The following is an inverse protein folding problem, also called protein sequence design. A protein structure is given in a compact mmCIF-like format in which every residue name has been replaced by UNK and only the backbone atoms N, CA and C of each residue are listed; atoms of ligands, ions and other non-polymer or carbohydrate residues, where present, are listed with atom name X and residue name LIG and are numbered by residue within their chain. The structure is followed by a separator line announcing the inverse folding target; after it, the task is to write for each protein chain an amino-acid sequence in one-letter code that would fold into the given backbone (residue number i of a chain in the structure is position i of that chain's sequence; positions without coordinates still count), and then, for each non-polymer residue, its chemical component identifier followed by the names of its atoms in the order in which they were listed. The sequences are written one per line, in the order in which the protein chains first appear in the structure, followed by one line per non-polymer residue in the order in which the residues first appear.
data_IF_302510657510
#
_entry.id   IF_302510657510
#
_cell.length_a   1.000
_cell.length_b   1.000
_cell.length_c   1.000
_cell.angle_alpha   90.00
_cell.angle_beta   90.00
_cell.angle_gamma   90.00
#
_symmetry.space_group_name_H-M   'P 1'
#
loop_
_entity.id
_entity.type
_entity.pdbx_description
1 polymer ?
#
# COMPACT_ATOMS: atom_id res chain seq x y z
N UNK A 1 4.57 -8.82 -49.59
CA UNK A 1 4.24 -7.33 -49.72
C UNK A 1 5.09 -6.56 -48.29
N UNK A 2 5.98 -5.94 -49.05
CA UNK A 2 7.38 -5.23 -48.32
C UNK A 2 6.69 -4.31 -47.57
N UNK A 3 6.92 -4.82 -46.01
CA UNK A 3 6.88 -4.10 -45.15
C UNK A 3 8.26 -3.18 -44.83
N UNK A 4 7.49 -2.30 -45.05
CA UNK A 4 8.63 -1.07 -45.08
C UNK A 4 9.16 -0.79 -43.89
N UNK A 5 10.83 -1.24 -42.81
CA UNK A 5 10.90 -1.02 -41.76
C UNK A 5 11.20 0.58 -41.70
N UNK A 6 10.30 1.02 -41.42
CA UNK A 6 9.92 2.50 -41.11
C UNK A 6 10.73 2.65 -39.73
N UNK A 7 12.42 3.81 -40.06
CA UNK A 7 12.89 3.74 -39.43
C UNK A 7 12.28 4.72 -38.00
N UNK A 8 12.11 3.99 -36.80
CA UNK A 8 11.76 4.81 -35.71
C UNK A 8 12.18 5.97 -35.20
N UNK A 9 11.15 6.74 -35.38
CA UNK A 9 11.93 8.29 -34.82
C UNK A 9 12.04 8.41 -33.97
N UNK A 10 13.11 9.14 -33.60
CA UNK A 10 13.54 9.19 -31.86
C UNK A 10 12.90 10.39 -31.48
N UNK A 11 12.85 9.90 -30.15
CA UNK A 11 11.38 10.95 -29.46
C UNK A 11 12.43 11.98 -28.54
N UNK A 12 11.83 13.44 -29.56
CA UNK A 12 12.37 14.63 -28.75
C UNK A 12 11.52 14.71 -27.91
N UNK A 13 12.43 15.10 -26.67
CA UNK A 13 11.90 15.33 -25.25
C UNK A 13 10.69 15.98 -24.84
N UNK A 14 10.54 17.05 -25.82
CA UNK A 14 9.25 17.53 -26.26
C UNK A 14 7.97 16.62 -26.26
N UNK A 15 8.00 15.30 -27.33
CA UNK A 15 7.00 14.66 -27.67
C UNK A 15 7.26 13.37 -26.52
N UNK A 16 8.01 13.39 -25.72
CA UNK A 16 7.64 12.29 -24.19
C UNK A 16 7.05 12.82 -22.87
N UNK A 17 6.86 14.60 -23.63
CA UNK A 17 6.64 14.80 -21.98
C UNK A 17 4.91 15.12 -22.35
N UNK A 18 4.29 15.33 -23.85
CA UNK A 18 2.74 15.32 -23.97
C UNK A 18 1.86 14.25 -23.31
N UNK A 19 2.55 13.12 -23.04
CA UNK A 19 1.52 11.53 -22.33
C UNK A 19 1.06 12.07 -20.50
N UNK A 20 2.26 12.58 -20.30
CA UNK A 20 2.87 13.21 -18.86
C UNK A 20 1.38 14.29 -18.52
N UNK A 21 1.88 15.42 -19.62
CA UNK A 21 1.36 16.69 -19.26
C UNK A 21 -0.01 16.55 -19.59
N UNK A 22 -0.94 15.39 -20.74
CA UNK A 22 -2.24 14.87 -20.71
C UNK A 22 -2.75 14.56 -19.59
N UNK A 23 -1.79 13.42 -19.18
CA UNK A 23 -2.50 12.88 -18.03
C UNK A 23 -2.68 13.45 -16.95
N UNK A 24 -1.79 14.74 -16.60
CA UNK A 24 -1.48 15.69 -15.23
C UNK A 24 -2.63 16.08 -15.54
N UNK A 25 -3.16 17.57 -16.83
CA UNK A 25 -4.00 17.74 -17.09
C UNK A 25 -5.87 17.40 -17.09
N UNK A 26 -5.86 15.93 -17.68
CA UNK A 26 -6.98 15.39 -17.47
C UNK A 26 -7.33 15.13 -16.08
N UNK A 27 -6.47 14.76 -15.18
CA UNK A 27 -7.20 14.24 -13.68
C UNK A 27 -6.97 15.92 -12.86
N UNK A 28 -6.24 17.00 -13.22
CA UNK A 28 -6.22 18.38 -12.78
C UNK A 28 -7.70 18.56 -12.88
N UNK A 29 -8.00 18.97 -14.20
CA UNK A 29 -9.16 19.68 -14.71
C UNK A 29 -10.58 18.02 -15.04
N UNK A 30 -10.49 17.59 -14.90
CA UNK A 30 -11.52 15.98 -14.90
C UNK A 30 -12.09 15.57 -13.97
N UNK A 31 -10.76 15.12 -13.02
CA UNK A 31 -11.28 14.65 -11.53
C UNK A 31 -11.06 15.97 -10.98
N UNK A 32 -10.41 16.44 -10.70
CA UNK A 32 -9.98 17.97 -9.67
C UNK A 32 -11.47 18.87 -10.03
N UNK A 33 -11.32 19.44 -11.08
CA UNK A 33 -12.37 20.31 -11.39
C UNK A 33 -14.24 19.62 -11.44
N UNK A 34 -13.91 18.96 -13.04
CA UNK A 34 -15.57 18.54 -12.97
C UNK A 34 -15.70 17.42 -12.20
N UNK A 35 -15.08 16.99 -11.22
CA UNK A 35 -15.69 15.84 -10.60
C UNK A 35 -15.97 14.39 -11.46
N UNK A 36 -15.00 14.54 -12.70
CA UNK A 36 -15.62 13.07 -13.45
C UNK A 36 -14.92 12.22 -12.61
N UNK A 37 -14.74 10.54 -12.77
CA UNK A 37 -14.32 9.43 -12.16
C UNK A 37 -13.20 9.40 -13.19
N UNK A 38 -12.20 9.06 -12.17
CA UNK A 38 -10.66 8.80 -12.81
C UNK A 38 -10.41 7.68 -13.89
N UNK A 39 -11.11 6.62 -13.59
CA UNK A 39 -10.82 5.15 -14.63
C UNK A 39 -10.66 5.78 -16.19
N UNK A 40 -11.91 6.57 -16.60
CA UNK A 40 -12.32 6.76 -18.38
C UNK A 40 -10.89 7.76 -18.38
N UNK A 41 -10.94 8.91 -17.43
CA UNK A 41 -9.91 9.67 -17.74
C UNK A 41 -8.58 9.58 -17.74
N UNK A 42 -7.79 7.99 -17.23
CA UNK A 42 -6.71 7.34 -17.38
C UNK A 42 -6.89 6.42 -18.29
N UNK A 43 -8.04 6.12 -18.81
CA UNK A 43 -8.18 5.25 -20.45
C UNK A 43 -8.19 6.95 -21.37
N UNK A 44 -8.64 7.57 -21.33
CA UNK A 44 -7.91 8.82 -22.36
C UNK A 44 -6.42 8.79 -22.67
N UNK A 45 -5.73 9.33 -21.38
CA UNK A 45 -4.61 9.44 -21.01
C UNK A 45 -3.80 8.73 -22.01
N UNK A 46 -4.23 6.85 -21.43
CA UNK A 46 -3.82 5.65 -22.22
C UNK A 46 -3.88 5.90 -24.09
N UNK A 47 -4.96 6.48 -24.43
CA UNK A 47 -5.19 6.47 -25.49
C UNK A 47 -4.48 7.96 -26.55
N UNK A 48 -3.94 8.81 -25.80
CA UNK A 48 -3.24 9.95 -26.47
C UNK A 48 -1.64 9.32 -26.35
N UNK A 49 -1.42 8.76 -25.19
CA UNK A 49 0.04 7.84 -25.02
C UNK A 49 -0.08 6.98 -26.46
N UNK A 50 -1.15 6.10 -26.28
CA UNK A 50 -0.90 5.03 -28.17
C UNK A 50 -0.82 6.17 -29.26
N UNK A 51 -2.13 6.70 -29.58
CA UNK A 51 -1.94 7.97 -30.57
C UNK A 51 -0.34 9.05 -31.27
N UNK A 52 0.36 8.65 -30.15
CA UNK A 52 1.67 9.38 -30.40
C UNK A 52 2.38 8.25 -30.40
N UNK A 53 3.10 7.00 -29.61
CA UNK A 53 2.99 6.20 -30.13
C UNK A 53 3.07 5.54 -31.62
N UNK A 54 1.96 5.31 -32.11
CA UNK A 54 1.31 5.03 -33.60
C UNK A 54 1.96 5.91 -34.98
N UNK A 55 1.62 7.72 -34.09
CA UNK A 55 2.50 8.44 -34.83
C UNK A 55 4.01 8.60 -35.09
N UNK A 56 4.67 8.15 -34.26
CA UNK A 56 6.27 7.52 -34.14
C UNK A 56 6.44 6.60 -34.89
N UNK A 57 5.39 5.53 -35.43
CA UNK A 57 5.43 4.36 -36.27
C UNK A 57 5.59 3.26 -35.71
N UNK A 58 5.37 3.14 -34.60
CA UNK A 58 5.11 1.61 -33.81
C UNK A 58 3.82 1.38 -34.60
N UNK A 59 3.63 0.17 -34.55
CA UNK A 59 2.62 -0.34 -34.94
C UNK A 59 1.45 -1.10 -34.00
N UNK A 60 0.23 -1.06 -33.84
CA UNK A 60 -0.53 -1.70 -33.13
C UNK A 60 -0.04 -2.80 -32.19
N UNK A 61 0.62 -3.71 -32.45
CA UNK A 61 1.01 -5.13 -32.08
C UNK A 61 2.56 -4.81 -31.03
N UNK A 62 3.22 -3.66 -31.44
CA UNK A 62 4.42 -3.27 -30.50
C UNK A 62 3.84 -2.23 -29.20
N UNK A 63 2.57 -1.55 -29.17
CA UNK A 63 1.55 -1.11 -28.83
C UNK A 63 0.88 -1.87 -27.61
N UNK A 64 0.39 -2.53 -27.93
CA UNK A 64 -0.45 -3.97 -27.44
C UNK A 64 0.44 -4.95 -26.33
N UNK A 65 1.71 -5.05 -27.18
CA UNK A 65 2.55 -6.25 -26.10
C UNK A 65 3.42 -5.42 -25.22
N UNK A 66 3.62 -3.74 -25.35
CA UNK A 66 4.21 -3.08 -24.79
C UNK A 66 3.62 -2.97 -23.41
N UNK A 67 1.56 -3.07 -23.92
CA UNK A 67 0.92 -2.96 -22.75
C UNK A 67 1.06 -4.17 -21.78
N UNK A 68 0.59 -5.17 -22.43
CA UNK A 68 0.64 -6.69 -21.75
C UNK A 68 2.26 -6.47 -20.79
N UNK A 69 3.55 -6.37 -21.51
CA UNK A 69 4.21 -6.41 -20.41
C UNK A 69 4.48 -5.65 -19.45
N UNK A 70 4.03 -4.57 -19.11
CA UNK A 70 3.44 -3.37 -18.36
C UNK A 70 2.36 -4.16 -17.38
N UNK A 71 1.54 -4.72 -17.95
CA UNK A 71 0.42 -5.32 -16.85
C UNK A 71 1.13 -6.47 -16.27
N UNK A 72 1.87 -7.56 -17.16
CA UNK A 72 2.18 -8.41 -16.54
C UNK A 72 3.71 -7.77 -14.98
N UNK A 73 4.29 -6.51 -15.42
CA UNK A 73 5.21 -5.94 -13.93
C UNK A 73 3.98 -5.75 -13.02
N UNK A 74 2.82 -5.82 -13.28
CA UNK A 74 2.00 -4.64 -12.23
C UNK A 74 1.46 -5.85 -11.48
N UNK A 75 0.91 -7.46 -12.23
CA UNK A 75 0.64 -8.78 -11.50
C UNK A 75 0.74 -8.74 -10.24
N UNK A 76 2.08 -9.09 -9.62
CA UNK A 76 2.42 -9.48 -8.40
C UNK A 76 1.74 -8.07 -7.37
N UNK A 77 1.68 -6.58 -7.53
CA UNK A 77 0.75 -5.67 -6.84
C UNK A 77 -0.72 -6.09 -6.79
N UNK A 78 -1.52 -6.92 -8.08
CA UNK A 78 -2.82 -6.72 -8.24
C UNK A 78 -2.92 -8.34 -7.56
N UNK A 79 -2.53 -9.09 -7.30
CA UNK A 79 -2.49 -10.08 -6.56
C UNK A 79 -2.23 -10.05 -5.39
N UNK A 80 -1.92 -9.29 -4.74
CA UNK A 80 -1.06 -8.95 -3.10
C UNK A 80 -2.61 -7.75 -3.07
N UNK A 81 -3.15 -7.47 -3.91
CA UNK A 81 -3.97 -6.49 -3.54
C UNK A 81 -5.36 -7.78 -3.33
N UNK A 82 -5.40 -8.38 -4.09
CA UNK A 82 -6.18 -9.64 -3.65
C UNK A 82 -6.37 -10.54 -2.65
N UNK A 83 -5.33 -11.02 -2.14
CA UNK A 83 -4.93 -11.28 -0.97
C UNK A 83 -5.10 -10.31 0.20
N UNK A 84 -5.19 -9.27 -0.20
CA UNK A 84 -5.65 -7.83 1.20
C UNK A 84 -6.82 -8.59 1.28
N UNK A 85 -7.88 -8.64 0.42
CA UNK A 85 -9.68 -8.64 0.43
C UNK A 85 -9.69 -10.28 0.95
N UNK A 86 -8.60 -11.24 0.33
CA UNK A 86 -8.86 -12.65 1.70
C UNK A 86 -8.21 -12.90 2.61
N UNK A 87 -7.42 -11.61 3.46
CA UNK A 87 -6.87 -11.56 4.44
C UNK A 87 -7.79 -11.18 5.38
N UNK A 88 -8.63 -9.79 5.20
CA UNK A 88 -9.52 -9.19 6.06
C UNK A 88 -10.29 -9.98 6.70
N UNK A 89 -11.15 -10.66 5.15
CA UNK A 89 -12.58 -11.49 5.40
C UNK A 89 -12.07 -12.69 6.32
N UNK A 90 -11.08 -13.71 6.33
CA UNK A 90 -10.30 -14.82 7.21
C UNK A 90 -10.17 -13.95 8.33
N UNK A 91 -9.52 -13.03 8.52
CA UNK A 91 -8.69 -12.58 9.82
C UNK A 91 -10.18 -11.81 10.77
N UNK A 92 -11.44 -11.44 9.96
CA UNK A 92 -12.25 -10.97 10.52
C UNK A 92 -13.09 -12.57 11.10
N UNK A 93 -13.53 -13.52 10.12
CA UNK A 93 -13.93 -14.39 10.68
C UNK A 93 -13.37 -14.96 11.87
N UNK A 94 -12.07 -15.52 12.06
CA UNK A 94 -11.35 -15.61 12.85
C UNK A 94 -11.36 -15.31 14.15
N UNK A 95 -11.42 -13.82 14.10
CA UNK A 95 -11.79 -12.70 15.15
C UNK A 95 -9.73 -12.13 15.12
N UNK A 96 -8.94 -12.63 14.62
CA UNK A 96 -7.85 -12.12 14.19
C UNK A 96 -7.75 -10.50 14.13
N UNK A 97 -8.65 -9.87 13.29
CA UNK A 97 -8.46 -8.77 13.12
C UNK A 97 -9.56 -7.65 14.30
N UNK A 98 -10.15 -8.41 15.33
CA UNK A 98 -10.95 -8.23 15.99
C UNK A 98 -10.23 -7.88 17.38
N UNK A 99 -8.93 -9.20 17.55
CA UNK A 99 -8.33 -9.17 18.57
C UNK A 99 -7.36 -7.98 18.37
N UNK A 100 -6.50 -7.86 17.35
CA UNK A 100 -5.76 -6.73 17.10
C UNK A 100 -6.36 -5.30 17.40
N UNK A 101 -7.64 -5.26 16.82
CA UNK A 101 -8.92 -3.90 17.04
C UNK A 101 -8.91 -4.11 19.16
N UNK A 102 -8.84 -4.77 19.36
CA UNK A 102 -9.09 -5.00 21.30
C UNK A 102 -7.60 -4.69 21.82
N UNK A 103 -6.59 -4.98 21.39
CA UNK A 103 -5.70 -4.86 22.22
C UNK A 103 -5.26 -3.43 21.39
N UNK A 104 -5.32 -2.94 20.54
CA UNK A 104 -5.05 -1.37 19.85
C UNK A 104 -6.11 -0.52 20.48
N UNK A 105 -6.87 -0.74 20.72
CA UNK A 105 -7.98 0.21 21.55
C UNK A 105 -7.65 0.24 22.74
N UNK A 106 -7.04 -0.56 23.23
CA UNK A 106 -6.67 -0.80 24.68
C UNK A 106 -5.04 -0.02 25.31
N UNK A 107 -4.06 0.23 24.23
CA UNK A 107 -2.72 0.71 23.95
C UNK A 107 -2.48 1.99 23.03
N UNK A 108 -3.46 1.85 22.41
CA UNK A 108 -3.34 3.21 21.47
C UNK A 108 -4.53 4.24 21.60
N UNK A 109 -4.02 5.33 22.27
CA UNK A 109 -5.01 6.53 22.21
C UNK A 109 -5.36 6.44 20.85
N UNK A 110 -6.75 6.88 20.51
CA UNK A 110 -7.60 7.34 19.31
C UNK A 110 -6.28 8.32 18.19
N UNK A 111 -5.84 9.63 19.05
CA UNK A 111 -5.45 10.41 18.72
C UNK A 111 -3.73 10.20 18.31
N UNK A 112 -3.21 9.07 19.08
CA UNK A 112 -2.01 8.68 17.64
C UNK A 112 -2.32 6.99 16.96
N UNK A 113 -3.12 6.87 16.75
CA UNK A 113 -3.33 5.69 15.56
C UNK A 113 -2.82 6.63 14.66
N UNK A 114 -3.12 7.39 13.68
CA UNK A 114 -1.90 8.11 12.42
C UNK A 114 -0.53 7.69 12.45
N UNK A 115 0.17 8.58 13.50
CA UNK A 115 1.29 8.35 13.56
C UNK A 115 2.02 7.16 13.92
N UNK A 116 0.74 6.15 14.73
CA UNK A 116 0.94 4.83 15.09
C UNK A 116 1.65 3.84 13.50
N UNK A 117 0.41 4.20 13.17
CA UNK A 117 0.44 3.69 11.92
C UNK A 117 1.31 3.84 10.89
N UNK A 118 1.95 5.10 11.17
CA UNK A 118 3.04 5.64 9.75
C UNK A 118 4.05 5.43 10.52
N UNK A 119 4.92 5.60 11.58
CA UNK A 119 5.86 4.67 12.44
C UNK A 119 5.86 3.33 12.02
N UNK A 120 4.60 2.30 12.62
CA UNK A 120 4.91 0.94 12.88
C UNK A 120 4.59 0.44 11.16
N UNK A 121 4.44 0.83 9.98
CA UNK A 121 4.43 0.23 8.80
C UNK A 121 6.18 1.07 8.01
N UNK A 122 6.69 2.16 8.71
CA UNK A 122 7.89 2.44 8.20
C UNK A 122 8.83 1.52 8.98
N UNK A 123 8.51 0.93 10.14
CA UNK A 123 9.96 -0.09 10.63
C UNK A 123 9.59 -1.37 10.00
N UNK A 124 8.33 -1.92 10.08
CA UNK A 124 8.69 -3.13 9.48
C UNK A 124 8.16 -3.20 7.90
N UNK A 125 8.48 -1.96 7.11
CA UNK A 125 9.42 -2.05 5.96
C UNK A 125 10.58 -1.69 5.41
N UNK A 126 10.98 -1.45 6.51
CA UNK A 126 12.61 -1.14 6.76
C UNK A 126 13.07 -2.50 6.93
N UNK A 127 12.45 -3.19 7.56
CA UNK A 127 12.92 -4.77 8.40
C UNK A 127 12.77 -5.79 7.30
N UNK A 128 11.51 -5.70 6.54
CA UNK A 128 10.99 -6.49 5.59
C UNK A 128 12.04 -6.09 3.95
N UNK A 129 11.80 -4.80 3.58
CA UNK A 129 12.35 -4.19 2.51
C UNK A 129 11.83 -4.24 1.33
N UNK A 130 10.09 -4.05 1.91
CA UNK A 130 8.49 -4.36 0.80
C UNK A 130 7.75 -3.45 1.09
N UNK A 131 7.33 -2.17 0.54
CA UNK A 131 6.10 -1.78 0.93
C UNK A 131 4.73 -2.21 0.79
N UNK A 132 4.90 -2.98 -0.17
CA UNK A 132 3.50 -4.10 -0.38
C UNK A 132 3.49 -5.07 0.64
N UNK A 133 4.36 -5.55 1.37
CA UNK A 133 4.46 -6.66 2.32
C UNK A 133 3.81 -6.01 3.39
N UNK A 134 4.37 -4.65 3.50
CA UNK A 134 4.41 -4.32 4.92
C UNK A 134 2.99 -3.60 4.90
N UNK A 135 2.37 -3.05 3.74
CA UNK A 135 0.75 -2.45 3.70
C UNK A 135 -0.45 -3.31 4.00
N UNK A 136 0.38 -4.71 3.43
CA UNK A 136 -0.67 -5.56 3.33
C UNK A 136 -0.45 -6.20 4.87
N UNK A 137 0.13 -6.69 5.45
CA UNK A 137 0.40 -7.46 6.66
C UNK A 137 -0.45 -6.29 7.76
N UNK A 138 0.88 -6.03 8.35
CA UNK A 138 0.43 -4.53 9.71
C UNK A 138 0.08 -3.56 9.05
N UNK A 139 -0.04 -3.53 8.00
CA UNK A 139 -1.10 -2.45 7.71
C UNK A 139 -2.39 -2.29 7.92
N UNK A 140 -3.43 -3.78 7.05
CA UNK A 140 -4.60 -4.15 7.19
C UNK A 140 -4.92 -4.20 8.78
N UNK A 141 -3.97 -4.74 9.68
CA UNK A 141 -3.67 -5.07 10.91
C UNK A 141 -4.63 -3.24 11.42
N UNK A 142 -3.70 -2.23 11.10
CA UNK A 142 -4.15 -1.13 11.84
C UNK A 142 -4.68 -0.56 10.81
N UNK A 143 -5.45 -0.96 9.94
CA UNK A 143 -6.68 -0.06 9.22
C UNK A 143 -8.03 -1.12 10.10
N UNK A 144 -8.08 -2.09 10.52
CA UNK A 144 -8.86 -2.60 11.05
C UNK A 144 -8.97 -1.72 12.75
N UNK A 145 -7.89 -1.55 13.09
CA UNK A 145 -8.06 -0.87 14.42
C UNK A 145 -8.69 1.10 14.39
N UNK A 146 -8.44 1.52 13.00
CA UNK A 146 -8.38 2.62 12.45
C UNK A 146 -10.22 2.53 12.34
N UNK A 147 -10.94 1.94 11.90
CA UNK A 147 -11.59 1.48 11.13
C UNK A 147 -12.77 1.04 13.03
N UNK A 148 -12.42 0.61 13.96
CA UNK A 148 -13.01 0.54 15.15
C UNK A 148 -12.74 1.45 16.31
N UNK A 149 -11.79 2.54 15.96
CA UNK A 149 -11.79 3.72 16.28
C UNK A 149 -12.52 4.69 15.76
N UNK A 150 -13.49 4.92 14.52
CA UNK A 150 -13.68 5.89 13.74
C UNK A 150 -13.14 6.70 13.48
N UNK A 151 -11.88 6.19 13.16
CA UNK A 151 -10.96 7.51 12.46
C UNK A 151 -11.00 7.15 10.66
N UNK A 152 -11.23 8.55 10.03
CA UNK A 152 -10.48 8.61 8.89
C UNK A 152 -10.02 7.60 7.91
N UNK A 153 -10.36 6.31 7.37
CA UNK A 153 -9.87 5.05 7.54
C UNK A 153 -8.93 5.37 5.67
N UNK A 154 -9.29 7.27 5.50
CA UNK A 154 -8.55 6.97 4.07
C UNK A 154 -7.10 8.15 4.66
N UNK A 155 -7.01 8.42 5.56
CA UNK A 155 -6.13 8.76 6.58
C UNK A 155 -4.97 8.07 7.49
N UNK A 156 -5.74 7.11 7.69
CA UNK A 156 -5.02 6.22 8.14
C UNK A 156 -4.19 4.87 6.72
N UNK A 157 -5.10 4.88 6.12
CA UNK A 157 -4.39 4.60 4.76
C UNK A 157 -3.36 4.85 3.98
N UNK A 158 -3.21 6.46 4.16
CA UNK A 158 -2.13 7.15 3.92
C UNK A 158 -1.19 6.96 5.08
N UNK A 159 -1.61 6.81 5.98
CA UNK A 159 -0.44 7.01 6.83
C UNK A 159 0.40 5.29 6.42
N UNK A 160 -0.38 4.24 6.50
CA UNK A 160 -0.14 3.21 6.54
C UNK A 160 1.12 3.19 4.89
N UNK A 161 0.74 3.79 3.97
CA UNK A 161 1.11 3.47 2.61
C UNK A 161 2.63 4.65 2.43
N UNK A 162 2.51 5.92 3.52
CA UNK A 162 3.41 6.41 3.63
C UNK A 162 5.19 5.76 3.89
N UNK A 163 4.38 5.42 5.32
CA UNK A 163 5.37 4.52 5.99
C UNK A 163 6.01 3.12 5.11
N UNK A 164 4.96 2.66 4.85
CA UNK A 164 5.22 1.54 4.34
C UNK A 164 6.67 1.61 2.35
N UNK A 165 6.22 3.02 2.27
CA UNK A 165 7.17 3.35 1.07
C UNK A 165 8.22 4.06 1.76
N UNK A 166 8.42 4.24 3.02
CA UNK A 166 9.59 5.21 3.29
C UNK A 166 10.46 4.09 4.00
N UNK A 167 9.98 3.02 4.50
CA UNK A 167 11.07 2.13 4.89
C UNK A 167 11.84 1.15 3.60
N UNK A 168 10.90 1.11 2.40
CA UNK A 168 11.38 0.58 1.24
C UNK A 168 12.00 1.10 0.76
N UNK A 169 12.09 2.54 0.27
CA UNK A 169 13.34 3.47 -0.03
C UNK A 169 14.43 3.37 0.76
N UNK A 170 14.62 3.32 2.04
CA UNK A 170 15.97 3.56 3.33
C UNK A 170 16.14 1.72 3.31
N UNK A 171 15.70 0.72 3.00
CA UNK A 171 16.13 -0.75 3.79
C UNK A 171 17.54 -1.32 2.76
N UNK A 172 17.82 -1.51 3.26
CA UNK A 172 19.09 -2.57 2.18
C UNK A 172 18.60 -3.59 1.66
N UNK A 173 17.46 -4.08 2.30
CA UNK A 173 16.87 -5.68 1.79
C UNK A 173 15.77 -5.40 0.97
N UNK A 174 15.37 -4.14 0.07
CA UNK A 174 14.77 -3.40 -0.54
C UNK A 174 15.42 -4.47 -2.02
N UNK A 175 14.76 -4.84 -3.13
CA UNK A 175 15.05 -5.15 -4.50
C UNK A 175 15.44 -3.80 -4.95
N UNK A 176 14.42 -3.02 -4.94
CA UNK A 176 13.98 -1.95 -5.43
C UNK A 176 15.54 -0.93 -5.55
N UNK A 177 15.60 -0.84 -3.26
CA UNK A 177 16.82 0.19 -2.98
C UNK A 177 18.15 -0.39 -3.92
N UNK A 178 18.25 -1.69 -4.11
CA UNK A 178 18.86 -2.23 -4.38
C UNK A 178 19.43 -2.33 -5.65
N UNK A 179 18.46 -2.24 -6.56
CA UNK A 179 18.55 -1.97 -8.31
C UNK A 179 18.85 -0.99 -8.45
N UNK A 180 18.47 0.21 -7.69
CA UNK A 180 18.53 1.58 -8.22
C UNK A 180 19.92 2.01 -7.83
N UNK A 181 20.70 1.39 -6.74
CA UNK A 181 22.35 1.28 -6.90
C UNK A 181 23.15 0.79 -7.73
N UNK A 182 23.08 -0.40 -8.31
CA UNK A 182 23.14 -1.27 -9.23
C UNK A 182 23.24 -0.01 -10.99
N UNK A 183 21.85 0.77 -10.95
CA UNK A 183 21.98 1.35 -11.90
C UNK A 183 22.85 3.06 -11.68
N UNK A 184 22.67 3.17 -10.61
CA UNK A 184 23.33 4.60 -10.50
C UNK A 184 24.81 4.20 -10.35
N UNK A 185 25.79 3.07 -10.72
CA UNK A 185 26.51 2.98 -10.22
C UNK A 185 27.69 3.42 -9.30
N UNK A 186 26.93 3.25 -7.92
CA UNK A 186 27.34 3.23 -6.87
C UNK A 186 27.09 1.87 -5.72
N UNK A 187 27.36 1.93 -4.51
CA UNK A 187 27.40 1.01 -3.53
C UNK A 187 25.98 1.22 -2.82
N UNK A 188 25.50 0.13 -2.36
CA UNK A 188 23.93 0.23 -2.03
C UNK A 188 24.03 1.09 -0.52
N UNK A 189 25.65 1.27 0.30
CA UNK A 189 24.73 2.34 1.75
C UNK A 189 25.20 4.00 0.87
N UNK A 190 25.92 4.20 0.19
CA UNK A 190 26.28 5.56 -0.23
C UNK A 190 24.88 5.69 -1.05
N UNK A 191 24.40 5.18 -2.17
CA UNK A 191 22.62 5.40 -2.37
C UNK A 191 21.58 5.43 -1.19
N UNK A 192 21.49 4.38 -0.72
CA UNK A 192 20.29 5.02 0.81
C UNK A 192 21.15 6.54 1.47
N UNK A 193 22.54 6.56 2.43
CA UNK A 193 22.61 7.70 2.41
C UNK A 193 22.59 9.01 1.60
N UNK A 194 22.45 9.03 0.65
CA UNK A 194 22.20 10.01 -0.22
C UNK A 194 20.30 10.16 -0.38
N UNK A 195 19.63 9.19 -0.01
CA UNK A 195 18.46 8.98 -0.44
C UNK A 195 17.68 9.81 0.95
N UNK A 196 18.19 9.54 2.08
CA UNK A 196 17.99 10.06 3.57
C UNK A 196 18.12 11.75 3.80
N UNK A 197 18.72 12.32 2.90
CA UNK A 197 18.93 13.72 2.41
C UNK A 197 17.10 13.87 2.10
N UNK A 198 16.43 13.43 1.22
CA UNK A 198 15.26 13.40 0.89
C UNK A 198 14.11 12.80 1.80
N UNK A 199 14.81 11.39 2.16
CA UNK A 199 13.62 11.13 2.54
C UNK A 199 13.65 11.10 4.40
N UNK A 200 14.10 11.82 5.04
CA UNK A 200 14.23 12.07 6.56
C UNK A 200 13.14 13.36 6.67
N UNK A 201 13.66 14.39 5.79
CA UNK A 201 12.80 15.63 6.06
C UNK A 201 11.47 15.64 5.16
N UNK A 202 11.28 14.51 4.59
CA UNK A 202 9.54 14.34 4.20
C UNK A 202 9.37 13.12 5.20
N UNK A 203 10.12 12.51 6.07
CA UNK A 203 9.45 11.30 6.66
C UNK A 203 8.70 12.61 8.23
N UNK A 204 9.76 13.40 8.41
CA UNK A 204 9.96 13.96 9.76
C UNK A 204 8.07 15.07 9.83
N UNK A 205 8.03 15.55 8.26
CA UNK A 205 6.99 16.58 7.71
C UNK A 205 5.76 15.79 7.93
N UNK A 206 5.85 14.62 7.53
CA UNK A 206 4.89 13.20 7.32
C UNK A 206 4.62 13.17 8.62
N UNK A 207 5.40 12.47 9.61
CA UNK A 207 5.17 12.81 11.31
C UNK A 207 4.34 14.07 12.01
N UNK A 208 5.03 15.12 11.76
CA UNK A 208 3.99 16.17 12.10
C UNK A 208 2.99 15.92 11.86
N UNK A 209 2.68 16.35 10.40
CA UNK A 209 1.43 16.28 10.36
C UNK A 209 0.09 15.02 10.27
N UNK A 210 0.75 13.62 10.52
CA UNK A 210 -0.08 12.68 11.08
C UNK A 210 -0.29 12.95 12.45
N UNK A 211 0.45 13.68 13.38
CA UNK A 211 0.36 14.27 14.71
C UNK A 211 -0.79 14.62 15.05
N UNK A 212 -0.81 16.05 14.33
CA UNK A 212 -1.56 17.19 13.82
C UNK A 212 -2.88 16.59 13.26
N UNK A 213 -3.08 15.91 12.25
CA UNK A 213 -4.30 15.17 11.86
C UNK A 213 -4.71 14.44 12.85
N UNK A 214 -3.96 13.94 14.24
CA UNK A 214 -4.93 12.95 14.89
C UNK A 214 -4.99 13.37 15.73
N UNK A 215 -4.51 14.58 16.68
CA UNK A 215 -4.84 15.56 17.87
C UNK A 215 -6.35 16.58 17.11
N UNK A 216 -6.34 17.17 16.03
CA UNK A 216 -7.35 17.49 15.39
C UNK A 216 -8.80 16.99 14.83
N UNK A 217 -10.01 17.54 15.67
CA UNK A 217 -11.22 17.08 14.99
C UNK A 217 -11.26 17.68 13.74
N UNK A 218 -9.84 17.76 12.96
CA UNK A 218 -10.12 18.06 11.34
C UNK A 218 -10.47 16.65 10.32
N UNK A 219 -9.95 15.50 10.78
CA UNK A 219 -10.93 14.26 10.59
C UNK A 219 -12.15 13.69 11.05
N UNK A 220 -12.80 14.25 11.86
CA UNK A 220 -14.14 13.43 12.29
C UNK A 220 -14.00 13.43 14.13
N UNK A 221 -15.11 13.48 14.57
CA UNK A 221 -15.23 13.20 16.24
C UNK A 221 -14.60 12.10 16.68
N UNK A 222 -13.21 11.84 17.14
CA UNK A 222 -12.44 10.77 17.71
C UNK A 222 -13.40 10.07 18.64
N UNK A 223 -13.64 8.71 18.50
CA UNK A 223 -14.43 7.95 19.28
C UNK A 223 -14.02 8.51 20.87
N UNK A 224 -15.28 8.79 21.72
CA UNK A 224 -15.54 9.23 23.23
C UNK A 224 -14.71 7.74 24.35
N UNK A 225 -13.86 7.87 25.39
CA UNK A 225 -13.71 6.92 25.84
C UNK A 225 -15.11 6.04 26.41
N UNK A 226 -15.98 6.28 26.44
CA UNK A 226 -16.85 5.95 26.30
C UNK A 226 -17.82 4.54 25.35
N UNK A 227 -17.59 5.20 23.87
CA UNK A 227 -17.60 4.53 23.03
C UNK A 227 -16.72 3.47 22.66
N UNK A 228 -15.34 3.63 23.21
CA UNK A 228 -14.38 2.72 23.34
C UNK A 228 -14.45 1.18 24.16
N UNK A 229 -15.35 1.89 25.05
CA UNK A 229 -15.46 0.74 26.21
C UNK A 229 -16.52 0.06 25.31
N UNK A 230 -17.82 0.57 24.88
CA UNK A 230 -18.91 -0.30 24.28
C UNK A 230 -18.39 -0.91 23.28
N UNK A 231 -17.48 -0.73 22.39
CA UNK A 231 -16.67 -1.42 21.19
C UNK A 231 -15.80 -2.61 21.81
N UNK A 232 -15.04 -2.34 22.74
CA UNK A 232 -14.54 -3.63 23.65
C UNK A 232 -14.85 -4.61 24.33
N UNK A 233 -16.28 -3.81 24.84
CA UNK A 233 -17.26 -5.10 25.49
C UNK A 233 -18.31 -5.31 24.44
N UNK A 234 -18.37 -5.07 23.37
CA UNK A 234 -19.16 -5.49 22.12
C UNK A 234 -18.15 -6.33 21.03
N UNK A 235 -16.70 -6.50 21.46
CA UNK A 235 -15.99 -7.80 21.07
C UNK A 235 -16.03 -9.03 21.50
N UNK A 236 -15.79 -8.26 22.81
CA UNK A 236 -15.82 -9.12 23.94
C UNK A 236 -17.38 -10.65 23.71
N UNK A 237 -18.43 -10.03 23.42
CA UNK A 237 -19.52 -10.61 23.65
C UNK A 237 -19.30 -11.66 22.25
N UNK A 238 -19.10 -11.01 20.61
CA UNK A 238 -19.00 -11.79 19.50
C UNK A 238 -17.82 -12.56 19.38
N UNK A 239 -17.00 -12.00 20.37
CA UNK A 239 -15.23 -13.36 20.06
C UNK A 239 -14.63 -14.07 21.12
N UNK A 240 -14.32 -15.18 20.85
CA UNK A 240 -13.78 -15.95 21.98
C UNK A 240 -12.05 -15.43 21.56
N UNK A 241 -11.24 -14.76 22.54
CA UNK A 241 -9.97 -14.20 22.44
C UNK A 241 -9.06 -15.24 23.06
N UNK A 242 -7.70 -15.36 22.04
CA UNK A 242 -6.94 -16.33 22.40
C UNK A 242 -5.50 -15.14 22.15
N UNK A 243 -4.64 -15.58 22.84
CA UNK A 243 -3.37 -15.06 22.19
C UNK A 243 -2.91 -16.03 20.99
N UNK A 244 -3.52 -17.21 20.61
CA UNK A 244 -2.68 -17.96 19.15
C UNK A 244 -3.84 -17.12 17.94
N UNK A 245 -4.56 -15.91 17.62
CA UNK A 245 -5.35 -15.40 16.92
C UNK A 245 -3.95 -14.54 16.18
N UNK A 246 -3.09 -14.31 17.26
CA UNK A 246 -2.32 -13.17 16.33
C UNK A 246 -1.00 -14.26 15.95
N UNK A 247 -1.52 -15.53 15.46
CA UNK A 247 -0.93 -16.41 14.44
C UNK A 247 -0.59 -16.13 13.17
N UNK A 248 -1.90 -15.38 12.68
CA UNK A 248 -1.71 -15.22 11.24
C UNK A 248 -0.65 -14.02 11.11
N UNK A 249 -1.09 -13.09 11.48
CA UNK A 249 0.09 -11.59 11.19
C UNK A 249 1.51 -11.84 12.15
N UNK A 250 1.79 -13.07 12.76
CA UNK A 250 3.05 -13.21 13.05
C UNK A 250 3.81 -14.19 12.14
N UNK A 251 3.23 -15.23 11.28
CA UNK A 251 3.66 -15.98 9.88
C UNK A 251 3.86 -14.67 8.98
N UNK A 252 3.30 -14.31 8.65
CA UNK A 252 3.07 -13.37 7.61
C UNK A 252 4.51 -12.08 8.00
N UNK A 253 4.64 -11.74 9.13
CA UNK A 253 5.86 -10.57 9.21
C UNK A 253 7.04 -11.21 9.27
N UNK A 254 7.17 -12.46 10.04
CA UNK A 254 7.90 -13.20 10.09
C UNK A 254 8.79 -14.01 8.56
N UNK A 255 7.70 -14.57 7.92
CA UNK A 255 7.76 -14.79 6.36
C UNK A 255 8.48 -13.54 5.77
N UNK A 256 8.43 -12.25 5.78
CA UNK A 256 8.23 -11.32 5.41
C UNK A 256 9.88 -10.66 5.78
N UNK A 257 10.23 -10.83 6.86
CA UNK A 257 11.66 -10.81 7.82
C UNK A 257 12.50 -11.57 6.76
N UNK A 258 12.30 -13.11 6.83
CA UNK A 258 12.87 -13.62 6.10
C UNK A 258 12.81 -13.93 4.36
N UNK A 259 12.29 -12.74 4.10
CA UNK A 259 12.40 -12.81 2.25
C UNK A 259 11.41 -13.83 1.40
N UNK A 260 10.94 -14.29 2.37
CA UNK A 260 10.13 -15.18 1.47
C UNK A 260 8.83 -14.85 0.84
N UNK A 261 8.39 -15.24 -0.67
CA UNK A 261 7.46 -14.17 -1.11
C UNK A 261 6.01 -14.25 -0.45
N UNK A 262 5.72 -13.21 -1.02
CA UNK A 262 4.45 -12.02 0.14
C UNK A 262 3.12 -12.80 -0.43
N UNK A 263 3.17 -12.94 -1.98
CA UNK A 263 1.77 -13.63 -2.09
C UNK A 263 1.47 -15.31 -1.01
N UNK A 264 2.38 -16.27 -1.26
CA UNK A 264 2.15 -17.39 -0.84
C UNK A 264 2.03 -17.36 0.94
N UNK A 265 2.93 -16.37 1.18
CA UNK A 265 2.33 -16.19 2.80
C UNK A 265 1.16 -15.63 3.70
N UNK A 266 0.86 -14.40 2.29
CA UNK A 266 -0.80 -14.02 2.97
C UNK A 266 -1.80 -14.91 2.58
N UNK A 267 -1.80 -16.02 1.65
CA UNK A 267 -2.27 -17.18 1.37
C UNK A 267 -2.64 -18.10 2.56
N UNK A 268 -0.97 -18.43 3.08
CA UNK A 268 -1.06 -19.33 4.33
C UNK A 268 -1.63 -18.26 5.71
N UNK A 269 -1.39 -17.53 5.47
CA UNK A 269 -1.84 -16.64 6.91
C UNK A 269 -3.32 -16.52 6.89
N UNK A 270 -4.40 -16.47 5.48
CA UNK A 270 -5.32 -16.77 5.19
C UNK A 270 -6.16 -18.11 5.44
N UNK A 271 -5.40 -18.97 5.29
CA UNK A 271 -5.42 -20.75 5.64
C UNK A 271 -5.67 -20.67 7.20
N UNK A 272 -4.26 -20.41 7.87
CA UNK A 272 -4.62 -20.19 8.75
C UNK A 272 -5.55 -19.51 9.70
N UNK A 273 -5.71 -18.58 9.65
CA UNK A 273 -7.09 -17.94 9.90
C UNK A 273 -8.60 -18.43 9.66
N UNK A 274 -8.80 -19.31 8.54
CA UNK A 274 -9.76 -19.57 8.64
C UNK A 274 -9.91 -21.00 9.31
N UNK A 275 -9.07 -21.41 9.43
CA UNK A 275 -8.69 -23.05 10.70
C UNK A 275 -8.89 -22.21 11.81
N UNK A 276 -8.96 -21.52 12.19
CA UNK A 276 -8.86 -20.44 13.77
C UNK A 276 -9.88 -20.56 14.06
N UNK A 277 -10.41 -19.81 12.72
CA UNK A 277 -12.15 -19.17 13.13
C UNK A 277 -12.65 -20.24 13.06
N UNK A 278 -12.63 -21.43 12.31
CA UNK A 278 -13.53 -23.04 12.92
C UNK A 278 -13.27 -23.29 14.30
N UNK A 279 -11.80 -23.35 14.51
CA UNK A 279 -11.81 -23.91 16.02
C UNK A 279 -12.42 -22.71 17.17
N UNK A 280 -12.32 -22.15 16.82
CA UNK A 280 -12.21 -20.79 17.92
C UNK A 280 -13.87 -20.34 17.93
N UNK A 281 -14.09 -19.32 16.74
CA UNK A 281 -15.33 -19.08 16.42
C UNK A 281 -16.69 -19.89 16.85
N UNK A 282 -16.10 -21.19 16.08
CA UNK A 282 -17.48 -21.42 15.21
C UNK A 282 -17.83 -21.51 13.67
N UNK A 283 -18.85 -21.95 13.28
CA UNK A 283 -18.68 -21.90 11.95
C UNK A 283 -20.18 -21.17 11.41
#
# INVERSE_FOLDING_TARGET
MSASQNKKKTLSLGLALIPVISMLLLLIIGYGIMGLRIEPLLLCSAAVAAGIAWWQGYCWEDIINSVVDKLAKAMPVIMILICVGGLIGSWMFSGTIPYMVYWGLKLISPEYILIAAFFLTSVVSVCTGTSWGSAGTVGVALMGVAAGLDVSLAAAAGAVVSGAYFGDKISPLSDSTNFAAIVADTTLFEHIQHLLWTTLPSFLLAAVVYLIAGHSNMLGEVATPQRVTDIIHSLESLYHFNIVLILPPVIVLWGAIRKKPVIPLMLSACVLALFLGVIMQGL
#
